data_IF_051885334657
#
_entry.id   IF_051885334657
#
_cell.length_a   1.000
_cell.length_b   1.000
_cell.length_c   1.000
_cell.angle_alpha   90.00
_cell.angle_beta   90.00
_cell.angle_gamma   90.00
#
_symmetry.space_group_name_H-M   'P 1'
#
loop_
_entity.id
_entity.type
_entity.pdbx_description
1 polymer ?
#
# COMPACT_ATOMS: atom_id res chain seq x y z
N UNK A 1 20.99 -2.64 -12.99
CA UNK A 1 19.80 -1.87 -13.69
C UNK A 1 19.58 -2.62 -15.12
N UNK A 2 18.51 -3.01 -15.80
CA UNK A 2 18.27 -2.57 -17.05
C UNK A 2 17.31 -1.97 -17.11
N UNK A 3 17.22 -0.98 -18.38
CA UNK A 3 16.44 -0.09 -18.53
C UNK A 3 14.87 -0.03 -18.25
N UNK A 4 14.55 1.16 -17.93
CA UNK A 4 12.99 1.25 -17.48
C UNK A 4 12.08 0.64 -16.29
N UNK A 5 12.75 -0.26 -15.73
CA UNK A 5 12.05 -1.70 -14.75
C UNK A 5 13.08 -1.74 -13.95
N UNK A 6 12.50 -0.92 -12.83
CA UNK A 6 13.04 -0.34 -11.08
C UNK A 6 12.64 -1.57 -10.25
N UNK A 7 12.96 -2.04 -9.72
CA UNK A 7 12.82 -3.12 -8.29
C UNK A 7 12.55 -1.90 -7.05
N UNK A 8 13.04 -1.18 -7.22
CA UNK A 8 12.81 -0.13 -6.61
C UNK A 8 12.06 0.44 -5.98
N UNK A 9 11.13 0.77 -6.91
CA UNK A 9 9.53 0.98 -6.41
C UNK A 9 8.87 -0.39 -5.45
N UNK A 10 9.21 -1.67 -5.67
CA UNK A 10 8.63 -2.99 -5.50
C UNK A 10 8.91 -3.35 -4.04
N UNK A 11 10.51 -2.75 -3.56
CA UNK A 11 11.38 -2.88 -2.60
C UNK A 11 10.81 -1.71 -1.76
N UNK A 12 10.05 -0.76 -2.38
CA UNK A 12 9.65 0.84 -1.47
C UNK A 12 8.26 0.61 -0.76
N UNK A 13 7.45 -0.38 -1.77
CA UNK A 13 6.47 -0.88 -1.74
C UNK A 13 6.20 -1.86 -0.30
N UNK A 14 7.26 -2.78 -0.05
CA UNK A 14 7.26 -3.86 1.05
C UNK A 14 7.70 -3.47 2.19
N UNK A 15 8.48 -1.95 1.91
CA UNK A 15 9.35 -1.62 3.16
C UNK A 15 8.67 -0.78 3.95
N UNK A 16 7.24 -0.09 3.27
CA UNK A 16 5.95 0.64 3.94
C UNK A 16 4.93 -0.71 4.47
N UNK A 17 4.92 -1.82 3.79
CA UNK A 17 3.98 -2.79 4.19
C UNK A 17 4.42 -3.51 5.73
N UNK A 18 5.63 -3.74 5.69
CA UNK A 18 5.89 -4.03 6.33
C UNK A 18 6.07 -3.07 7.97
N UNK A 19 6.69 -1.98 8.02
CA UNK A 19 6.25 -0.79 8.74
C UNK A 19 4.99 -0.52 8.85
N UNK A 20 4.06 -0.54 8.14
CA UNK A 20 2.53 -0.30 8.59
C UNK A 20 2.06 -1.83 9.77
N UNK A 21 2.24 -2.49 9.22
CA UNK A 21 1.93 -3.91 10.00
C UNK A 21 2.54 -4.41 11.18
N UNK A 22 3.98 -3.49 11.14
CA UNK A 22 4.61 -3.24 12.80
C UNK A 22 3.95 -2.89 13.43
N UNK A 23 3.90 -1.75 13.15
CA UNK A 23 3.52 -0.53 13.90
C UNK A 23 2.00 0.21 14.19
N UNK A 24 1.22 -0.39 13.35
CA UNK A 24 -0.16 -0.38 13.04
C UNK A 24 -1.04 -1.05 13.54
N UNK A 25 -0.71 -2.07 13.14
CA UNK A 25 -1.37 -3.81 12.65
C UNK A 25 -1.04 -4.52 13.60
N UNK A 26 -0.54 -4.24 14.68
CA UNK A 26 -0.55 -5.51 16.07
C UNK A 26 -0.98 -6.38 15.76
N UNK A 27 -1.98 -6.55 15.85
CA UNK A 27 -2.84 -8.25 15.10
C UNK A 27 -3.64 -8.44 14.10
N UNK A 28 -2.78 -8.40 12.96
CA UNK A 28 -3.04 -8.82 11.25
C UNK A 28 -3.49 -10.41 11.32
N UNK A 29 -4.95 -10.44 11.53
CA UNK A 29 -6.20 -11.97 11.12
C UNK A 29 -5.30 -12.12 9.91
N UNK A 30 -4.87 -13.49 9.28
CA UNK A 30 -5.28 -14.08 8.33
C UNK A 30 -5.94 -13.90 7.26
N UNK A 31 -7.12 -13.66 7.52
CA UNK A 31 -8.45 -13.59 6.86
C UNK A 31 -8.72 -12.67 6.43
N UNK A 32 -8.05 -10.95 7.00
CA UNK A 32 -8.15 -10.15 6.55
C UNK A 32 -7.11 -9.64 5.90
N UNK A 33 -5.82 -10.06 5.57
CA UNK A 33 -4.56 -9.99 5.08
C UNK A 33 -4.66 -9.74 3.76
N UNK A 34 -5.71 -9.71 2.50
CA UNK A 34 -6.28 -9.63 1.25
C UNK A 34 -6.22 -7.72 1.52
N UNK A 35 -7.27 -7.22 2.58
CA UNK A 35 -7.74 -6.09 3.36
C UNK A 35 -6.95 -5.38 3.38
N UNK A 36 -5.95 -5.39 4.24
CA UNK A 36 -4.88 -4.82 4.41
C UNK A 36 -3.81 -4.39 3.09
N UNK A 37 -3.91 -5.53 2.56
CA UNK A 37 -2.74 -5.42 0.96
C UNK A 37 -3.48 -4.51 0.27
N UNK A 38 -4.79 -4.59 -0.05
CA UNK A 38 -5.55 -3.73 -0.79
C UNK A 38 -5.63 -2.37 -0.79
N UNK A 39 -5.61 -1.64 0.71
CA UNK A 39 -5.47 -0.73 1.22
C UNK A 39 -4.01 0.29 0.91
N UNK A 40 -2.71 -0.74 1.39
CA UNK A 40 -1.08 -0.53 0.95
C UNK A 40 -1.08 -0.06 -0.11
N UNK A 41 -2.35 -0.89 -1.44
CA UNK A 41 -1.81 -0.66 -3.11
C UNK A 41 -2.49 0.31 -3.64
N UNK A 42 -3.90 0.76 -2.53
CA UNK A 42 -4.18 2.14 -2.80
C UNK A 42 -3.74 3.14 -2.49
N UNK A 43 -2.92 2.85 -1.28
CA UNK A 43 -2.46 4.47 -0.88
C UNK A 43 -0.88 4.44 -1.60
N UNK A 44 -0.39 3.04 -1.84
CA UNK A 44 0.76 3.64 -2.79
C UNK A 44 0.74 4.12 -4.30
N UNK A 45 -0.52 3.70 -5.10
CA UNK A 45 -1.26 4.37 -6.11
C UNK A 45 -1.55 5.40 -6.03
N UNK A 46 -2.23 5.97 -4.92
CA UNK A 46 -2.69 7.28 -5.03
C UNK A 46 -1.83 8.23 -4.78
N UNK A 47 -0.82 7.98 -4.09
CA UNK A 47 0.31 9.09 -3.32
C UNK A 47 0.88 10.08 -3.85
N UNK A 48 0.31 10.40 -4.99
CA UNK A 48 0.47 11.68 -5.62
C UNK A 48 -0.44 12.61 -5.81
N UNK A 49 -1.68 11.76 -5.67
CA UNK A 49 -3.50 12.26 -5.71
C UNK A 49 -3.56 13.42 -4.47
N UNK A 50 -4.30 15.07 -4.87
CA UNK A 50 -4.60 15.69 -4.04
C UNK A 50 -5.54 15.39 -3.30
N UNK A 51 -6.91 14.37 -3.98
CA UNK A 51 -7.60 14.14 -3.57
C UNK A 51 -8.33 12.82 -3.18
N UNK A 52 -7.57 12.42 -2.45
CA UNK A 52 -7.41 10.64 -1.79
C UNK A 52 -8.46 10.65 -1.36
N UNK A 53 -9.23 11.56 -0.35
CA UNK A 53 -10.33 11.13 -0.15
C UNK A 53 -11.85 10.48 -1.03
N UNK A 54 -11.95 11.72 -1.88
CA UNK A 54 -12.98 11.47 -2.94
C UNK A 54 -12.20 10.48 -3.32
N UNK A 55 -11.24 9.82 -3.65
CA UNK A 55 -10.70 8.87 -4.76
C UNK A 55 -11.20 7.33 -3.88
N UNK A 56 -11.43 7.46 -2.61
CA UNK A 56 -11.61 6.49 -1.54
C UNK A 56 -13.10 6.14 -1.43
N UNK A 57 -13.67 7.14 -1.75
CA UNK A 57 -15.62 6.83 -1.25
C UNK A 57 -15.64 6.86 -2.54
N UNK A 58 -15.28 6.95 -4.23
CA UNK A 58 -15.78 6.74 -5.25
C UNK A 58 -15.65 5.04 -5.17
N UNK A 59 -14.80 4.63 -4.75
CA UNK A 59 -14.36 3.01 -4.75
C UNK A 59 -15.64 2.02 -3.94
N UNK A 60 -16.07 2.34 -2.95
CA UNK A 60 -16.78 1.78 -2.21
C UNK A 60 -18.00 2.25 -3.01
#
# INVERSE_FOLDING_TARGET
VRGEVHTNNIESFWSLLKRGVMGTFHHVSRKYLPLYLAEFQFRFNNRKNPDIFGSAIAGC
#
